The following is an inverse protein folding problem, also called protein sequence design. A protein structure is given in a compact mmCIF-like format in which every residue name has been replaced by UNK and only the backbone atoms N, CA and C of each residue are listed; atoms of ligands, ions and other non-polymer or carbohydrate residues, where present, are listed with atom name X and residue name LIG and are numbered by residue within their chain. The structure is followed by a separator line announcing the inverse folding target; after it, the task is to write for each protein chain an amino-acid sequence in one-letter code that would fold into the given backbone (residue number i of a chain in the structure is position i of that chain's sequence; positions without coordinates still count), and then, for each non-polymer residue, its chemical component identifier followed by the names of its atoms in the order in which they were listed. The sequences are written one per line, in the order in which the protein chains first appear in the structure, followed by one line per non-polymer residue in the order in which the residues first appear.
data_IF_065845391912
#
_entry.id   IF_065845391912
#
_cell.length_a   1.000
_cell.length_b   1.000
_cell.length_c   1.000
_cell.angle_alpha   90.00
_cell.angle_beta   90.00
_cell.angle_gamma   90.00
#
_symmetry.space_group_name_H-M   'P 1'
#
loop_
_entity.id
_entity.type
_entity.pdbx_description
1 polymer ?
#
# COMPACT_ATOMS: atom_id res chain seq x y z
N UNK A 1 -5.40 43.61 31.78
CA UNK A 1 -5.95 43.64 30.42
C UNK A 1 -4.59 42.89 29.52
N UNK A 2 -4.53 41.89 28.83
CA UNK A 2 -4.14 41.08 28.06
C UNK A 2 -4.70 40.29 27.40
N UNK A 3 -5.11 40.32 25.65
CA UNK A 3 -5.83 40.11 25.21
C UNK A 3 -5.33 38.65 24.91
N UNK A 4 -5.80 37.28 24.86
CA UNK A 4 -5.32 36.35 24.26
C UNK A 4 -5.93 36.28 22.83
N UNK A 5 -5.18 35.75 21.55
CA UNK A 5 -5.38 35.36 20.50
C UNK A 5 -6.67 34.26 19.98
N UNK A 6 -7.27 34.53 19.28
CA UNK A 6 -8.34 33.47 19.03
C UNK A 6 -7.68 32.25 18.59
N UNK A 7 -7.47 30.60 19.13
CA UNK A 7 -6.92 29.32 18.07
C UNK A 7 -7.87 29.10 17.10
N UNK A 8 -7.13 29.40 15.66
CA UNK A 8 -7.68 29.24 14.72
C UNK A 8 -8.15 27.74 14.46
N UNK A 9 -9.15 26.97 14.47
CA UNK A 9 -9.05 25.70 14.26
C UNK A 9 -8.52 25.27 12.82
N UNK A 10 -7.98 25.02 12.31
CA UNK A 10 -7.33 24.86 10.75
C UNK A 10 -7.91 23.27 10.58
N UNK A 11 -9.27 23.09 10.15
CA UNK A 11 -9.66 21.79 9.83
C UNK A 11 -8.49 21.41 8.94
N UNK A 12 -7.71 20.44 8.45
CA UNK A 12 -6.97 19.70 7.10
C UNK A 12 -7.53 18.79 7.07
N UNK A 13 -8.34 18.99 6.42
CA UNK A 13 -8.99 17.50 4.83
C UNK A 13 -7.80 17.07 4.02
N UNK A 14 -7.32 15.77 4.62
CA UNK A 14 -6.25 14.83 4.56
C UNK A 14 -7.31 13.82 2.81
N UNK A 15 -6.80 14.78 1.91
CA UNK A 15 -7.08 13.79 0.45
C UNK A 15 -6.26 12.52 0.28
N UNK A 16 -5.84 11.78 0.14
CA UNK A 16 -4.88 10.65 -0.16
C UNK A 16 -5.75 10.04 -1.09
N UNK A 17 -5.38 10.05 -2.63
CA UNK A 17 -5.78 9.65 -3.84
C UNK A 17 -3.93 8.35 -4.03
N UNK A 18 -4.93 6.99 -3.93
CA UNK A 18 -3.51 5.95 -4.32
C UNK A 18 -4.16 5.05 -4.61
N UNK A 19 -4.11 4.45 -6.00
CA UNK A 19 -5.19 3.35 -6.67
C UNK A 19 -5.95 3.22 -6.77
N UNK A 20 -6.62 4.20 -7.65
CA UNK A 20 -8.05 3.40 -8.31
C UNK A 20 -9.39 4.00 -8.07
N UNK A 21 -9.77 3.93 -6.87
CA UNK A 21 -10.82 3.62 -6.31
C UNK A 21 -10.99 4.94 -4.92
N UNK A 22 -11.42 5.99 -5.03
CA UNK A 22 -11.82 6.71 -4.09
C UNK A 22 -13.17 6.78 -3.28
N UNK A 23 -13.30 5.96 -1.99
CA UNK A 23 -14.75 5.87 -1.42
C UNK A 23 -14.95 7.45 -1.09
N UNK A 24 -16.00 8.32 -1.24
CA UNK A 24 -16.60 9.60 -1.10
C UNK A 24 -17.35 9.71 0.67
N UNK A 25 -16.95 10.10 1.24
CA UNK A 25 -17.58 10.19 2.87
C UNK A 25 -18.49 11.37 2.40
N UNK A 26 -20.01 11.61 2.74
CA UNK A 26 -20.70 12.34 3.00
C UNK A 26 -21.69 12.53 4.92
N UNK A 27 -21.55 13.46 5.09
CA UNK A 27 -22.12 13.61 6.71
C UNK A 27 -23.79 13.61 6.47
N UNK A 28 -23.98 13.07 7.73
CA UNK A 28 -25.62 12.64 7.78
C UNK A 28 -25.77 13.36 9.52
N UNK A 29 -26.81 14.77 9.05
CA UNK A 29 -27.44 15.07 10.19
C UNK A 29 -28.61 15.07 10.71
N UNK A 30 -29.24 14.50 11.55
CA UNK A 30 -31.09 14.55 11.38
C UNK A 30 -31.74 15.41 11.96
N UNK A 31 -32.36 15.79 11.93
CA UNK A 31 -33.81 16.73 12.21
C UNK A 31 -35.26 15.43 12.25
N UNK A 32 -35.59 15.70 13.01
CA UNK A 32 -37.02 15.13 13.53
C UNK A 32 -38.27 15.44 13.45
N UNK A 33 -39.08 15.05 12.86
CA UNK A 33 -40.33 14.74 12.63
C UNK A 33 -41.42 15.81 13.80
N UNK A 34 -42.72 16.61 13.09
CA UNK A 34 -43.92 15.46 13.83
C UNK A 34 -45.48 15.26 13.02
N UNK A 35 -45.95 14.06 13.04
CA UNK A 35 -46.71 13.54 13.09
C UNK A 35 -48.26 14.02 12.32
N UNK A 36 -49.27 13.23 11.71
CA UNK A 36 -50.29 13.11 11.77
C UNK A 36 -50.76 11.69 11.52
N UNK A 37 -52.04 11.55 12.37
CA UNK A 37 -52.21 10.08 12.78
C UNK A 37 -53.55 10.06 11.93
N UNK A 38 -54.13 8.73 11.60
CA UNK A 38 -55.43 8.13 11.70
C UNK A 38 -55.69 7.12 10.77
N UNK A 39 -56.77 5.98 10.88
CA UNK A 39 -56.63 4.88 11.56
C UNK A 39 -57.05 3.72 10.47
N UNK A 40 -57.19 2.56 11.56
CA UNK A 40 -57.96 1.31 10.80
C UNK A 40 -57.38 0.22 9.64
N UNK A 41 -57.32 -1.11 9.61
CA UNK A 41 -58.24 -1.79 10.17
C UNK A 41 -57.45 -3.36 10.94
N UNK A 42 -57.29 -3.91 11.38
CA UNK A 42 -56.87 -5.42 12.02
C UNK A 42 -57.65 -6.17 11.13
N UNK A 43 -57.00 -7.57 10.48
CA UNK A 43 -57.59 -8.91 10.12
C UNK A 43 -56.58 -9.53 10.36
N UNK A 44 -56.66 -10.95 11.05
CA UNK A 44 -55.07 -11.93 11.78
C UNK A 44 -55.77 -13.08 11.09
N UNK A 45 -55.46 -14.01 9.88
CA UNK A 45 -55.20 -15.25 10.11
C UNK A 45 -53.35 -16.05 9.34
N UNK A 46 -53.60 -17.17 9.66
CA UNK A 46 -51.89 -17.29 9.90
C UNK A 46 -51.15 -17.84 8.43
N UNK A 47 -50.44 -18.06 8.48
CA UNK A 47 -49.16 -19.64 7.84
C UNK A 47 -48.99 -18.76 6.28
N UNK A 48 -47.75 -19.22 6.00
CA UNK A 48 -47.48 -19.35 4.64
C UNK A 48 -45.62 -18.99 4.64
N UNK A 49 -44.86 -20.23 4.36
CA UNK A 49 -43.29 -19.29 4.08
C UNK A 49 -43.45 -19.00 2.88
N UNK A 50 -43.45 -17.43 2.16
CA UNK A 50 -43.16 -17.60 1.11
C UNK A 50 -42.19 -17.79 0.67
N UNK A 51 -41.32 -18.46 -0.57
CA UNK A 51 -40.41 -18.81 -0.89
C UNK A 51 -39.75 -16.52 -1.07
N UNK A 52 -38.76 -16.56 -0.85
CA UNK A 52 -37.70 -15.06 -1.13
C UNK A 52 -37.68 -14.96 -2.59
N UNK A 53 -38.94 -14.38 -3.46
CA UNK A 53 -38.64 -13.64 -4.37
C UNK A 53 -37.65 -12.12 -4.23
N UNK A 54 -36.39 -13.01 -4.04
CA UNK A 54 -35.40 -11.23 -3.64
C UNK A 54 -34.82 -10.80 -4.88
N UNK A 55 -35.34 -11.17 -5.92
CA UNK A 55 -34.62 -10.62 -7.35
C UNK A 55 -33.16 -10.91 -7.33
N UNK A 56 -32.42 -11.67 -7.01
CA UNK A 56 -30.84 -11.93 -7.11
C UNK A 56 -31.09 -12.66 -8.34
N UNK A 57 -29.99 -11.98 -9.22
CA UNK A 57 -29.88 -12.37 -10.82
C UNK A 57 -30.77 -11.91 -11.88
N UNK A 58 -31.94 -11.24 -11.18
CA UNK A 58 -32.81 -10.75 -12.08
C UNK A 58 -33.10 -9.01 -11.96
N UNK A 59 -31.96 -8.63 -12.08
CA UNK A 59 -31.37 -7.03 -12.18
C UNK A 59 -31.93 -6.76 -13.85
N UNK A 60 -32.47 -5.52 -13.70
CA UNK A 60 -32.48 -4.81 -14.88
C UNK A 60 -31.21 -4.69 -15.53
N UNK A 61 -31.56 -4.53 -16.92
CA UNK A 61 -30.60 -4.20 -17.88
C UNK A 61 -29.25 -3.03 -17.51
N UNK A 62 -28.51 -3.61 -17.64
CA UNK A 62 -27.14 -2.47 -17.33
C UNK A 62 -27.53 -1.69 -18.01
N UNK A 63 -26.64 -0.65 -18.45
CA UNK A 63 -26.84 0.53 -19.25
C UNK A 63 -25.42 0.83 -19.71
N UNK A 64 -24.83 0.73 -20.78
CA UNK A 64 -23.67 0.71 -21.43
C UNK A 64 -23.82 1.97 -22.42
N UNK A 65 -22.36 2.98 -21.73
CA UNK A 65 -22.11 4.57 -22.70
C UNK A 65 -20.82 3.74 -23.30
N UNK A 66 -21.10 3.46 -24.17
CA UNK A 66 -19.86 3.28 -25.19
C UNK A 66 -20.16 1.45 -25.97
N UNK A 67 -19.10 0.93 -26.46
CA UNK A 67 -19.15 -0.20 -26.82
C UNK A 67 -18.16 -1.31 -26.42
N UNK A 68 -18.72 -2.53 -25.84
CA UNK A 68 -18.60 -3.76 -25.28
C UNK A 68 -18.57 -4.69 -26.01
N UNK A 69 -17.42 -5.56 -26.08
CA UNK A 69 -17.21 -7.23 -26.92
C UNK A 69 -18.25 -8.05 -25.98
N UNK A 70 -18.59 -7.96 -24.94
CA UNK A 70 -19.82 -8.66 -24.13
C UNK A 70 -21.20 -8.47 -24.11
N UNK A 71 -21.68 -9.24 -23.52
CA UNK A 71 -23.08 -9.50 -22.72
C UNK A 71 -23.03 -8.71 -20.89
N UNK A 72 -22.64 -7.36 -21.07
CA UNK A 72 -22.74 -6.60 -20.03
C UNK A 72 -23.78 -7.14 -18.50
N UNK A 73 -24.77 -7.06 -19.29
CA UNK A 73 -25.96 -7.47 -18.06
C UNK A 73 -25.82 -8.93 -17.67
N UNK A 74 -25.85 -9.48 -18.48
CA UNK A 74 -25.71 -11.42 -18.48
C UNK A 74 -24.41 -11.37 -17.29
N UNK A 75 -23.09 -10.71 -17.29
CA UNK A 75 -22.45 -10.58 -16.25
C UNK A 75 -22.72 -10.25 -14.88
N UNK A 76 -23.06 -8.73 -14.93
CA UNK A 76 -23.55 -8.54 -13.58
C UNK A 76 -24.29 -9.74 -12.71
N UNK A 77 -25.59 -9.82 -13.45
CA UNK A 77 -26.47 -10.70 -13.16
C UNK A 77 -25.88 -12.54 -12.73
N UNK A 78 -24.98 -12.54 -13.26
CA UNK A 78 -24.12 -13.66 -12.49
C UNK A 78 -23.22 -13.72 -11.09
N UNK A 79 -22.91 -12.66 -11.47
CA UNK A 79 -21.97 -11.93 -10.15
C UNK A 79 -23.07 -11.67 -8.92
N UNK A 80 -24.05 -11.20 -9.07
CA UNK A 80 -25.31 -11.00 -8.14
C UNK A 80 -25.59 -12.71 -7.97
N UNK A 81 -25.83 -13.43 -8.90
CA UNK A 81 -25.79 -15.04 -8.25
C UNK A 81 -24.58 -15.75 -7.41
N UNK A 82 -23.52 -15.40 -7.57
CA UNK A 82 -22.24 -16.03 -7.45
C UNK A 82 -22.57 -14.93 -5.55
N UNK A 83 -22.57 -13.77 -5.30
CA UNK A 83 -22.35 -13.24 -3.95
C UNK A 83 -23.50 -13.48 -3.43
N UNK A 84 -24.48 -13.79 -3.85
CA UNK A 84 -25.99 -14.22 -3.05
C UNK A 84 -26.56 -12.78 -2.75
N UNK A 85 -26.63 -12.04 -3.37
CA UNK A 85 -26.78 -10.26 -3.10
C UNK A 85 -27.24 -9.55 -4.16
N UNK A 86 -27.93 -9.08 -4.41
CA UNK A 86 -28.09 -8.00 -5.68
C UNK A 86 -28.44 -6.37 -4.83
N UNK A 87 -28.13 -5.37 -6.13
CA UNK A 87 -28.40 -4.00 -5.78
C UNK A 87 -29.16 -3.65 -7.17
N UNK A 88 -29.03 -1.81 -7.39
CA UNK A 88 -29.38 -1.85 -8.73
C UNK A 88 -28.39 -1.79 -9.79
N UNK A 89 -28.43 -2.17 -11.11
CA UNK A 89 -27.71 -2.12 -11.82
C UNK A 89 -27.07 -1.21 -12.18
N UNK A 90 -25.61 -0.95 -12.46
CA UNK A 90 -25.01 -0.12 -12.45
C UNK A 90 -24.61 0.10 -13.83
N UNK A 91 -24.53 1.35 -14.16
CA UNK A 91 -24.15 2.21 -15.24
C UNK A 91 -22.79 2.01 -15.97
N UNK A 92 -22.37 0.79 -16.86
CA UNK A 92 -21.20 1.26 -17.78
C UNK A 92 -20.46 2.16 -18.61
N UNK A 93 -19.39 3.03 -18.14
CA UNK A 93 -19.16 3.95 -19.35
C UNK A 93 -17.57 3.53 -19.75
N UNK A 94 -17.77 2.91 -20.79
CA UNK A 94 -16.42 2.78 -21.83
C UNK A 94 -15.28 4.07 -22.24
N UNK A 95 -14.59 3.99 -21.84
CA UNK A 95 -13.15 5.12 -21.94
C UNK A 95 -12.36 4.70 -22.23
N UNK A 96 -11.39 5.43 -23.33
CA UNK A 96 -9.93 5.30 -23.24
C UNK A 96 -9.27 5.78 -22.12
N UNK A 97 -8.48 5.09 -20.61
CA UNK A 97 -8.03 5.54 -19.66
C UNK A 97 -6.90 6.05 -20.26
N UNK A 98 -6.00 7.32 -20.65
CA UNK A 98 -4.58 7.47 -20.54
C UNK A 98 -4.28 7.26 -19.41
N UNK A 99 -4.35 7.04 -18.12
CA UNK A 99 -4.08 6.71 -16.80
C UNK A 99 -3.10 5.44 -16.87
N UNK A 100 -2.18 5.50 -17.67
CA UNK A 100 -0.56 4.74 -16.93
C UNK A 100 -0.18 5.62 -15.91
N UNK A 101 -1.18 5.96 -14.79
CA UNK A 101 -0.89 7.28 -13.91
C UNK A 101 0.18 6.08 -12.63
N UNK A 102 1.18 5.87 -12.79
CA UNK A 102 2.33 5.98 -12.58
C UNK A 102 2.79 6.68 -11.19
N UNK A 103 1.55 7.19 -10.93
CA UNK A 103 1.48 9.13 -9.63
C UNK A 103 1.26 7.67 -8.35
N UNK A 104 2.19 8.06 -7.93
CA UNK A 104 2.69 7.10 -6.26
C UNK A 104 2.96 5.86 -6.23
N UNK A 105 3.75 5.18 -7.67
CA UNK A 105 4.90 4.02 -7.53
C UNK A 105 6.05 4.10 -7.19
N UNK A 106 6.61 5.67 -7.44
CA UNK A 106 7.63 6.60 -6.94
C UNK A 106 7.75 5.55 -5.48
N UNK A 107 9.24 5.28 -4.86
CA UNK A 107 9.43 5.03 -3.31
C UNK A 107 9.19 6.28 -2.76
N UNK A 108 8.51 6.44 -1.38
CA UNK A 108 8.73 7.41 -0.76
C UNK A 108 10.52 7.57 0.17
N UNK A 109 11.01 8.70 0.96
CA UNK A 109 11.93 8.90 0.98
C UNK A 109 12.38 7.69 2.04
N UNK A 110 11.53 7.21 2.98
CA UNK A 110 11.97 6.45 3.92
C UNK A 110 11.76 4.69 3.14
N UNK A 111 11.52 4.99 2.31
CA UNK A 111 11.71 3.47 0.70
C UNK A 111 12.68 3.50 0.25
N UNK A 112 13.25 4.87 0.06
CA UNK A 112 14.69 5.15 -0.79
C UNK A 112 15.76 4.89 -0.22
N UNK A 113 15.61 4.99 1.22
CA UNK A 113 16.52 4.88 2.71
C UNK A 113 16.73 3.40 2.72
N UNK A 114 15.69 2.64 2.33
CA UNK A 114 15.90 1.07 2.66
C UNK A 114 16.02 0.48 1.13
N UNK A 115 17.02 1.68 0.00
CA UNK A 115 17.27 0.76 -1.10
C UNK A 115 16.06 0.38 -2.42
N UNK A 116 14.65 0.74 -2.08
CA UNK A 116 13.91 0.66 -2.75
C UNK A 116 14.19 1.09 -4.46
N UNK A 117 13.64 0.06 -5.03
CA UNK A 117 14.34 0.35 -6.69
C UNK A 117 13.00 1.52 -7.13
N UNK A 118 13.01 2.29 -7.71
CA UNK A 118 12.01 2.76 -8.89
C UNK A 118 11.56 2.40 -9.90
N UNK A 119 12.56 1.15 -10.46
CA UNK A 119 11.98 0.58 -11.63
C UNK A 119 10.85 -0.73 -11.53
N UNK A 120 9.86 -0.17 -12.36
CA UNK A 120 9.12 -1.31 -12.63
C UNK A 120 9.46 -2.56 -13.55
N UNK A 121 9.34 -3.35 -13.78
CA UNK A 121 9.79 -4.47 -14.69
C UNK A 121 7.98 -4.90 -15.53
N UNK A 122 8.88 -4.86 -16.74
CA UNK A 122 7.47 -5.85 -17.35
C UNK A 122 6.41 -6.74 -16.97
N UNK A 123 4.91 -6.44 -16.91
CA UNK A 123 4.34 -7.50 -16.62
C UNK A 123 3.32 -8.08 -18.06
N UNK A 124 4.42 -7.71 -19.32
CA UNK A 124 3.60 -8.41 -20.32
C UNK A 124 3.16 -9.57 -20.85
N UNK A 125 4.15 -10.47 -20.10
CA UNK A 125 4.37 -11.76 -19.74
C UNK A 125 2.77 -12.46 -19.39
N UNK A 126 2.34 -11.63 -18.46
CA UNK A 126 1.57 -11.95 -17.63
C UNK A 126 0.13 -11.73 -18.23
N UNK A 127 0.11 -11.24 -18.86
CA UNK A 127 -1.33 -10.32 -19.86
C UNK A 127 -1.32 -9.10 -19.45
N UNK A 128 -2.43 -8.42 -20.30
CA UNK A 128 -2.63 -6.44 -20.10
C UNK A 128 -3.14 -6.52 -18.34
N UNK A 129 -3.15 -5.65 -17.74
CA UNK A 129 -3.62 -5.27 -17.15
C UNK A 129 -4.51 -3.71 -17.51
N UNK A 130 -5.78 -3.65 -17.04
CA UNK A 130 -6.33 -2.62 -17.72
C UNK A 130 -6.69 -1.46 -16.83
N UNK A 131 -7.31 -0.15 -17.21
CA UNK A 131 -7.78 0.68 -15.56
C UNK A 131 -9.57 -0.03 -15.97
N UNK A 132 -9.95 -0.13 -14.93
CA UNK A 132 -11.45 -0.19 -14.31
C UNK A 132 -11.39 0.53 -13.00
N UNK A 133 -12.85 1.22 -12.74
CA UNK A 133 -12.88 1.67 -11.49
C UNK A 133 -14.61 1.35 -11.25
N UNK A 134 -15.09 1.00 -9.89
CA UNK A 134 -16.32 0.93 -9.96
C UNK A 134 -16.38 1.57 -8.80
N UNK A 135 -18.24 2.16 -8.25
CA UNK A 135 -18.68 2.75 -7.28
C UNK A 135 -20.04 2.56 -7.30
N UNK A 136 -20.78 2.16 -6.10
CA UNK A 136 -21.98 1.44 -5.86
C UNK A 136 -23.24 1.49 -6.95
N UNK A 137 -22.92 3.00 -7.78
CA UNK A 137 -24.32 2.71 -9.22
C UNK A 137 -23.17 2.84 -10.76
N UNK A 138 -21.78 2.86 -10.58
CA UNK A 138 -21.73 3.04 -12.18
C UNK A 138 -20.07 2.18 -12.03
N UNK A 139 -19.96 1.72 -13.31
CA UNK A 139 -18.52 0.61 -13.09
C UNK A 139 -17.43 1.64 -14.49
N UNK A 140 -16.57 2.38 -15.10
CA UNK A 140 -16.19 2.84 -15.63
C UNK A 140 -14.59 1.91 -16.32
N UNK A 141 -14.31 1.43 -17.45
CA UNK A 141 -13.64 0.59 -18.00
C UNK A 141 -12.72 0.71 -19.16
N UNK A 142 -11.92 0.43 -19.38
CA UNK A 142 -10.65 0.81 -20.50
C UNK A 142 -10.56 -0.60 -21.12
N UNK A 143 -11.41 -0.77 -22.63
CA UNK A 143 -11.34 -2.01 -23.27
C UNK A 143 -10.02 -2.18 -24.20
N UNK A 144 -9.10 -1.55 -24.11
CA UNK A 144 -7.83 -1.26 -24.01
C UNK A 144 -6.35 -2.07 -23.51
N UNK A 145 -5.33 -2.62 -24.18
CA UNK A 145 -4.07 -2.67 -23.53
C UNK A 145 -3.42 -1.15 -23.67
N UNK A 146 -3.34 -0.87 -22.33
CA UNK A 146 -2.63 0.67 -21.75
C UNK A 146 -0.65 0.63 -22.61
N UNK A 147 -0.67 -0.74 -23.33
CA UNK A 147 0.82 -0.68 -23.95
C UNK A 147 0.83 -0.85 -25.06
N UNK A 148 0.15 -1.41 -26.03
CA UNK A 148 0.01 -1.79 -27.43
C UNK A 148 -1.28 -1.01 -28.15
N UNK A 149 -1.71 -0.28 -27.18
CA UNK A 149 -3.35 0.49 -27.86
C UNK A 149 -4.03 -0.54 -28.03
N UNK A 150 -4.00 -1.99 -28.33
CA UNK A 150 -4.83 -2.73 -28.77
C UNK A 150 -5.94 -2.88 -28.19
N UNK A 151 -6.94 -3.29 -28.97
CA UNK A 151 -8.48 -4.09 -27.97
C UNK A 151 -7.83 -5.20 -26.89
N UNK A 152 -8.61 -4.90 -26.11
CA UNK A 152 -8.57 -7.24 -25.05
C UNK A 152 -9.70 -7.57 -26.04
N UNK A 153 -9.49 -8.57 -25.54
CA UNK A 153 -10.17 -10.02 -25.79
C UNK A 153 -11.60 -9.77 -24.99
N UNK A 154 -12.76 -10.09 -25.47
CA UNK A 154 -13.83 -10.23 -25.05
C UNK A 154 -13.76 -10.77 -23.28
N UNK A 155 -12.85 -12.29 -23.49
CA UNK A 155 -12.75 -13.07 -22.44
C UNK A 155 -11.72 -11.84 -21.28
N UNK A 156 -10.75 -11.12 -21.25
CA UNK A 156 -10.58 -10.06 -20.50
C UNK A 156 -11.12 -9.36 -20.31
N UNK A 157 -12.33 -8.80 -20.75
CA UNK A 157 -13.29 -7.36 -21.05
C UNK A 157 -14.09 -8.34 -19.72
N UNK A 158 -14.60 -9.49 -20.14
CA UNK A 158 -15.78 -10.07 -19.25
C UNK A 158 -15.26 -10.07 -17.68
N UNK A 159 -13.82 -10.49 -17.76
CA UNK A 159 -13.30 -10.86 -16.44
C UNK A 159 -12.91 -9.62 -15.48
N UNK A 160 -12.76 -8.76 -15.94
CA UNK A 160 -12.58 -7.14 -15.64
C UNK A 160 -13.72 -6.66 -15.18
N UNK A 161 -14.65 -6.88 -15.76
CA UNK A 161 -16.56 -6.65 -15.62
C UNK A 161 -16.89 -7.69 -14.26
N UNK A 162 -16.39 -8.86 -14.46
CA UNK A 162 -16.91 -9.52 -13.27
C UNK A 162 -15.62 -8.88 -11.26
N UNK A 163 -14.71 -8.64 -12.08
CA UNK A 163 -13.90 -7.72 -11.05
C UNK A 163 -14.55 -6.36 -10.48
N UNK A 164 -15.28 -5.78 -11.32
CA UNK A 164 -15.83 -4.17 -11.18
C UNK A 164 -17.47 -4.17 -11.06
N UNK A 165 -18.07 -5.46 -11.03
CA UNK A 165 -19.40 -5.63 -10.29
C UNK A 165 -19.29 -6.29 -9.03
N UNK A 166 -18.73 -6.97 -8.51
CA UNK A 166 -18.00 -7.22 -7.19
C UNK A 166 -18.48 -6.29 -6.07
N UNK A 167 -17.16 -5.06 -6.33
CA UNK A 167 -17.32 -3.52 -6.38
C UNK A 167 -18.82 -2.86 -5.91
N UNK A 168 -19.27 -3.20 -7.04
CA UNK A 168 -20.74 -2.89 -6.75
C UNK A 168 -22.16 -3.38 -5.73
N UNK A 169 -21.71 -4.72 -5.22
CA UNK A 169 -22.40 -5.43 -4.30
C UNK A 169 -21.52 -5.52 -2.73
N UNK A 170 -20.26 -5.71 -3.13
CA UNK A 170 -19.61 -5.60 -1.35
C UNK A 170 -19.73 -5.22 -0.56
N UNK A 171 -20.75 -3.32 -0.72
CA UNK A 171 -21.28 -2.84 0.52
C UNK A 171 -22.40 -3.34 1.16
N UNK A 172 -22.99 -4.58 0.42
CA UNK A 172 -24.32 -5.22 0.45
C UNK A 172 -23.78 -6.60 1.51
N UNK A 173 -22.73 -6.81 1.25
CA UNK A 173 -21.94 -7.93 2.35
C UNK A 173 -21.80 -7.95 3.75
N UNK A 174 -22.18 -8.35 4.88
CA UNK A 174 -22.17 -8.26 6.06
C UNK A 174 -20.76 -7.80 6.40
N UNK A 175 -19.96 -7.23 7.39
CA UNK A 175 -18.75 -7.49 7.77
C UNK A 175 -18.20 -6.65 6.53
N UNK A 176 -18.66 -6.25 5.65
CA UNK A 176 -17.61 -5.77 4.40
C UNK A 176 -17.02 -4.19 4.91
N UNK A 177 -17.93 -3.47 5.38
CA UNK A 177 -17.23 -2.07 6.11
C UNK A 177 -16.48 -2.18 7.35
N UNK A 178 -16.31 -3.02 8.09
CA UNK A 178 -15.10 -3.13 9.18
C UNK A 178 -14.27 -3.57 8.43
N UNK A 179 -14.24 -4.70 7.86
CA UNK A 179 -13.00 -5.35 7.17
C UNK A 179 -11.90 -4.30 6.93
N UNK A 180 -12.60 -3.18 5.43
CA UNK A 180 -12.49 -2.07 5.00
C UNK A 180 -12.17 -0.63 5.74
N UNK A 181 -12.67 -0.43 7.14
CA UNK A 181 -12.41 0.23 7.56
C UNK A 181 -11.04 0.24 8.64
N UNK A 182 -10.33 -0.64 8.34
CA UNK A 182 -9.58 -0.52 9.31
C UNK A 182 -8.27 0.03 9.34
N UNK A 183 -7.37 0.56 10.10
CA UNK A 183 -6.10 1.74 9.65
C UNK A 183 -4.73 0.77 9.92
N UNK A 184 -5.13 -0.05 8.34
CA UNK A 184 -3.83 -0.36 7.92
C UNK A 184 -4.73 -0.65 6.53
N UNK A 185 -4.02 0.29 5.56
CA UNK A 185 -4.28 0.10 4.12
C UNK A 185 -3.77 -1.06 3.21
N UNK A 186 -3.45 -2.03 3.31
CA UNK A 186 -2.67 -2.84 2.68
C UNK A 186 -3.89 -4.38 3.40
N UNK A 187 -3.93 -4.34 4.00
CA UNK A 187 -5.65 -4.65 4.68
C UNK A 187 -6.67 -4.33 4.49
N UNK A 188 -7.16 -2.78 4.47
CA UNK A 188 -8.41 -2.34 3.64
C UNK A 188 -8.36 -2.60 2.02
N UNK A 189 -7.29 -2.45 1.52
CA UNK A 189 -7.29 -3.11 0.13
C UNK A 189 -7.16 -4.20 -0.21
N UNK A 190 -6.91 -5.27 0.57
CA UNK A 190 -6.95 -6.44 0.32
C UNK A 190 -8.01 -7.48 0.53
N UNK A 191 -8.77 -6.58 1.69
CA UNK A 191 -10.64 -6.99 1.72
C UNK A 191 -10.91 -6.58 0.85
N UNK A 192 -10.79 -5.39 0.14
CA UNK A 192 -11.83 -5.10 -0.97
C UNK A 192 -11.28 -5.52 -2.27
N UNK A 193 -10.29 -5.46 -2.69
CA UNK A 193 -9.65 -6.09 -4.02
C UNK A 193 -9.48 -7.42 -4.41
N UNK A 194 -8.58 -8.10 -3.10
CA UNK A 194 -9.10 -9.87 -3.16
C UNK A 194 -10.21 -10.25 -2.92
N UNK A 195 -11.45 -9.51 -2.33
CA UNK A 195 -12.60 -10.34 -2.06
C UNK A 195 -13.48 -10.20 -4.02
N UNK A 196 -13.07 -9.04 -4.61
CA UNK A 196 -13.30 -9.03 -6.01
C UNK A 196 -12.57 -9.95 -7.16
N UNK A 197 -11.27 -10.03 -6.65
CA UNK A 197 -10.07 -11.12 -7.17
C UNK A 197 -11.28 -12.39 -6.94
N UNK A 198 -11.16 -12.58 -5.60
CA UNK A 198 -12.04 -13.93 -5.68
C UNK A 198 -13.37 -14.29 -5.95
N UNK A 199 -14.36 -13.05 -5.97
CA UNK A 199 -15.61 -13.33 -6.88
C UNK A 199 -15.48 -13.75 -8.52
N UNK A 200 -14.36 -12.93 -9.11
CA UNK A 200 -13.69 -12.89 -10.40
C UNK A 200 -13.66 -14.44 -10.44
N UNK A 201 -12.24 -14.60 -9.78
CA UNK A 201 -11.66 -16.32 -10.33
C UNK A 201 -12.90 -16.90 -10.14
N UNK A 202 -13.80 -17.10 -9.17
CA UNK A 202 -15.07 -18.31 -9.16
C UNK A 202 -15.55 -17.76 -10.67
N UNK A 203 -15.77 -16.60 -10.80
CA UNK A 203 -16.43 -16.49 -12.33
C UNK A 203 -15.80 -16.72 -13.44
N UNK A 204 -14.63 -17.00 -13.42
CA UNK A 204 -13.52 -17.76 -14.36
C UNK A 204 -13.82 -19.05 -14.31
N UNK A 205 -13.96 -19.68 -13.06
CA UNK A 205 -13.98 -21.30 -12.76
C UNK A 205 -15.24 -21.64 -13.34
N UNK A 206 -16.06 -20.60 -12.75
CA UNK A 206 -17.28 -21.60 -13.21
C UNK A 206 -18.22 -21.62 -14.60
N UNK A 207 -17.47 -20.15 -15.54
CA UNK A 207 -17.92 -20.34 -16.86
C UNK A 207 -16.86 -20.15 -17.95
N UNK A 208 -15.31 -20.82 -17.25
CA UNK A 208 -14.47 -21.49 -18.05
C UNK A 208 -14.06 -20.44 -19.13
N UNK A 209 -13.71 -18.95 -18.40
CA UNK A 209 -13.29 -17.74 -19.43
C UNK A 209 -11.72 -17.24 -18.51
N UNK A 210 -11.08 -17.27 -19.29
CA UNK A 210 -9.54 -16.66 -19.02
C UNK A 210 -9.19 -15.61 -19.36
N UNK A 211 -8.30 -14.79 -18.31
CA UNK A 211 -7.31 -13.76 -18.57
C UNK A 211 -6.26 -14.23 -19.33
N UNK A 212 -6.16 -14.07 -20.35
CA UNK A 212 -4.31 -13.87 -21.15
C UNK A 212 -3.92 -15.75 -20.70
N UNK A 213 -5.39 -16.91 -20.61
CA UNK A 213 -4.71 -18.17 -20.35
C UNK A 213 -4.92 -18.45 -19.04
N UNK A 214 -5.00 -17.34 -17.96
CA UNK A 214 -5.21 -17.31 -16.40
C UNK A 214 -6.54 -17.31 -15.97
N UNK A 215 -6.54 -18.09 -14.60
CA UNK A 215 -7.33 -17.16 -13.86
C UNK A 215 -7.29 -16.11 -13.13
N UNK A 216 -8.05 -15.37 -12.47
CA UNK A 216 -7.80 -14.10 -11.90
C UNK A 216 -6.63 -13.94 -10.98
N UNK A 217 -6.53 -14.83 -10.33
CA UNK A 217 -5.71 -15.06 -9.00
C UNK A 217 -4.54 -15.26 -9.47
N UNK A 218 -4.19 -16.12 -10.51
CA UNK A 218 -3.42 -17.15 -11.01
C UNK A 218 -2.47 -15.82 -12.09
N UNK A 219 -3.32 -14.76 -12.97
CA UNK A 219 -2.81 -13.82 -13.06
C UNK A 219 -2.32 -12.79 -12.42
N UNK A 220 -2.63 -12.47 -11.01
CA UNK A 220 -2.47 -11.38 -10.37
C UNK A 220 -1.10 -12.42 -9.48
N UNK A 221 -0.75 -13.31 -8.95
CA UNK A 221 0.36 -14.06 -9.06
C UNK A 221 1.72 -13.88 -9.87
N UNK A 222 1.25 -14.14 -11.13
CA UNK A 222 2.42 -13.53 -12.41
C UNK A 222 2.56 -11.56 -12.16
N UNK A 223 1.47 -11.39 -11.87
CA UNK A 223 2.17 -10.01 -11.94
C UNK A 223 2.80 -9.57 -10.26
N UNK A 224 2.17 -10.17 -9.50
CA UNK A 224 3.26 -9.85 -7.82
C UNK A 224 4.68 -10.40 -8.16
N UNK A 225 4.56 -11.98 -8.90
CA UNK A 225 6.23 -12.26 -8.36
C UNK A 225 7.06 -11.96 -9.98
N UNK A 226 6.64 -10.76 -11.22
CA UNK A 226 6.47 -10.54 -11.86
C UNK A 226 7.52 -8.94 -11.33
N UNK A 227 6.67 -7.91 -10.79
CA UNK A 227 6.69 -6.47 -10.63
C UNK A 227 7.89 -6.41 -9.01
N UNK A 228 8.20 -5.64 -8.60
CA UNK A 228 9.38 -4.80 -7.61
C UNK A 228 8.53 -3.48 -7.01
N UNK A 229 9.64 -3.33 -5.98
CA UNK A 229 8.68 -2.16 -5.88
C UNK A 229 7.45 -1.86 -5.00
N UNK A 230 6.93 -0.53 -5.43
CA UNK A 230 5.44 -0.48 -4.65
C UNK A 230 4.67 -1.13 -5.55
N UNK A 231 4.99 -1.79 -6.75
CA UNK A 231 3.92 -2.04 -7.88
C UNK A 231 3.35 -3.56 -7.26
N UNK A 232 4.78 -4.53 -6.46
CA UNK A 232 4.41 -5.48 -6.03
C UNK A 232 4.06 -5.71 -4.37
N UNK A 233 4.07 -4.57 -3.87
CA UNK A 233 3.28 -4.52 -2.76
C UNK A 233 1.88 -4.43 -3.06
N UNK A 234 1.19 -3.57 -4.19
CA UNK A 234 -0.35 -3.12 -4.43
C UNK A 234 -0.82 -4.00 -5.41
N UNK A 235 0.32 -5.01 -6.20
CA UNK A 235 -0.01 -6.52 -6.52
C UNK A 235 -0.11 -7.57 -5.81
N UNK A 236 0.69 -7.42 -4.23
CA UNK A 236 0.72 -8.31 -3.51
C UNK A 236 -1.17 -8.57 -2.55
N UNK A 237 -1.37 -6.87 -2.56
CA UNK A 237 -2.84 -6.97 -1.99
C UNK A 237 -4.32 -7.79 -2.25
N UNK A 238 -4.21 -7.35 -4.10
CA UNK A 238 -4.90 -8.71 -4.73
C UNK A 238 -4.67 -9.96 -5.11
N UNK A 239 -3.10 -10.16 -4.58
CA UNK A 239 -3.18 -11.53 -5.54
C UNK A 239 -2.80 -12.38 -3.25
N UNK A 240 -2.73 -12.15 -2.45
CA UNK A 240 -2.73 -12.90 -1.04
C UNK A 240 -3.89 -12.27 -0.65
N UNK A 241 -5.04 -11.28 -1.34
CA UNK A 241 -6.48 -11.03 -0.90
C UNK A 241 -6.95 -12.30 -1.45
N UNK A 242 -7.43 -12.25 -2.90
CA UNK A 242 -7.65 -12.78 -3.46
C UNK A 242 -7.75 -14.98 -2.82
N UNK A 243 -6.39 -15.00 -2.32
CA UNK A 243 -6.11 -16.25 -2.03
C UNK A 243 -6.26 -16.29 -0.46
N UNK A 244 -6.49 -15.33 0.26
CA UNK A 244 -7.00 -15.31 1.72
C UNK A 244 -8.47 -15.65 1.47
N UNK A 245 -9.25 -14.88 0.76
CA UNK A 245 -11.18 -15.55 0.63
C UNK A 245 -10.66 -17.06 0.10
N UNK A 246 -9.74 -17.69 -1.09
CA UNK A 246 -9.97 -18.85 -1.76
C UNK A 246 -9.87 -20.09 -0.43
N UNK A 247 -8.93 -19.67 0.15
CA UNK A 247 -8.69 -20.54 1.47
C UNK A 247 -9.70 -21.01 2.45
N UNK A 248 -10.42 -19.82 2.54
CA UNK A 248 -11.32 -19.63 3.59
C UNK A 248 -12.68 -20.17 3.72
N UNK A 249 -13.07 -19.76 2.41
CA UNK A 249 -14.43 -19.92 1.86
C UNK A 249 -14.70 -20.80 1.01
N UNK A 250 -15.61 -21.51 0.28
CA UNK A 250 -16.05 -22.05 -0.78
C UNK A 250 -16.66 -21.64 -1.76
N UNK A 251 -16.90 -20.68 -1.66
CA UNK A 251 -17.43 -19.85 -2.64
C UNK A 251 -17.93 -17.98 -2.16
N UNK A 252 -18.34 -17.41 -2.95
CA UNK A 252 -18.53 -15.53 -2.87
C UNK A 252 -19.86 -15.64 -2.08
N UNK A 253 -21.20 -16.39 -1.78
CA UNK A 253 -21.96 -15.93 -1.19
C UNK A 253 -21.60 -16.30 0.19
N UNK A 254 -20.10 -17.09 0.34
CA UNK A 254 -20.14 -17.23 2.11
C UNK A 254 -19.32 -16.02 2.29
N UNK A 255 -18.91 -15.07 1.83
CA UNK A 255 -17.78 -13.82 1.74
C UNK A 255 -17.95 -12.94 3.56
N UNK A 256 -19.20 -13.00 3.82
CA UNK A 256 -19.56 -12.33 4.84
C UNK A 256 -18.74 -13.27 5.73
N UNK A 257 -18.61 -14.60 6.21
CA UNK A 257 -17.93 -15.28 6.96
C UNK A 257 -16.53 -15.32 7.14
N UNK A 258 -15.47 -15.02 6.27
CA UNK A 258 -14.05 -14.13 6.22
C UNK A 258 -14.30 -12.90 6.44
N UNK A 259 -15.08 -12.28 6.21
CA UNK A 259 -15.06 -10.64 6.63
C UNK A 259 -15.19 -10.59 8.34
N UNK A 260 -16.30 -11.24 8.52
CA UNK A 260 -16.67 -11.27 10.17
C UNK A 260 -15.00 -11.57 11.26
N UNK A 261 -14.08 -12.37 10.49
CA UNK A 261 -12.90 -12.42 10.91
C UNK A 261 -11.90 -12.07 10.30
N UNK A 262 -11.91 -11.13 9.48
CA UNK A 262 -11.20 -10.73 8.95
C UNK A 262 -9.20 -10.26 9.25
N UNK A 263 -8.62 -9.79 8.47
CA UNK A 263 -7.22 -10.05 9.20
C UNK A 263 -6.80 -8.99 9.37
N UNK A 264 -6.00 -8.52 10.73
CA UNK A 264 -5.65 -7.26 11.18
C UNK A 264 -4.35 -6.92 10.60
N UNK A 265 -3.18 -8.05 10.00
CA UNK A 265 -2.00 -8.40 9.76
C UNK A 265 -1.58 -8.94 8.39
N UNK A 266 -0.68 -8.31 7.77
CA UNK A 266 -0.46 -8.98 6.30
C UNK A 266 0.50 -10.43 6.23
N UNK A 267 0.80 -10.85 7.60
CA UNK A 267 1.06 -12.18 7.86
C UNK A 267 -0.18 -12.80 7.84
N UNK A 268 -1.59 -12.55 8.75
CA UNK A 268 -2.37 -13.20 8.61
C UNK A 268 -3.04 -13.40 7.37
N UNK A 269 -2.92 -11.80 6.61
CA UNK A 269 -3.44 -12.17 4.96
C UNK A 269 -2.42 -13.18 4.39
N UNK A 270 -1.13 -13.21 4.59
CA UNK A 270 -0.37 -14.42 3.39
C UNK A 270 -0.87 -15.83 3.91
N UNK A 271 -0.80 -15.87 4.89
CA UNK A 271 -1.15 -17.03 5.45
C UNK A 271 -2.49 -17.69 5.76
N UNK A 272 -3.54 -17.01 5.14
CA UNK A 272 -4.65 -17.51 5.43
C UNK A 272 -5.40 -17.18 6.59
N UNK A 273 -4.75 -16.45 7.57
CA UNK A 273 -5.17 -16.80 9.51
C UNK A 273 -6.66 -16.12 9.42
N UNK A 274 -6.79 -16.19 11.18
CA UNK A 274 -7.51 -15.33 11.54
C UNK A 274 -6.16 -14.34 12.52
N UNK A 275 -6.93 -13.01 13.00
CA UNK A 275 -6.55 -12.56 14.25
C UNK A 275 -5.98 -13.28 15.75
N UNK A 276 -6.92 -14.27 16.06
CA UNK A 276 -6.82 -15.49 16.85
C UNK A 276 -5.93 -16.81 16.97
N UNK A 277 -5.58 -16.49 15.70
CA UNK A 277 -4.84 -17.72 15.63
C UNK A 277 -3.43 -17.37 15.12
N UNK A 278 -3.06 -16.37 14.51
CA UNK A 278 -2.15 -15.52 14.86
C UNK A 278 -1.68 -14.29 15.15
N UNK A 279 -2.00 -14.23 16.61
CA UNK A 279 -2.10 -12.90 17.25
C UNK A 279 -0.86 -12.24 17.21
N UNK A 280 -0.80 -10.27 17.26
CA UNK A 280 0.20 -9.60 16.75
C UNK A 280 1.38 -9.43 18.14
N UNK A 281 2.17 -9.63 17.93
CA UNK A 281 3.27 -10.62 18.95
C UNK A 281 3.73 -8.67 19.75
N UNK A 282 3.89 -8.42 20.94
CA UNK A 282 3.92 -7.14 21.59
C UNK A 282 5.51 -6.99 21.30
N UNK A 283 5.24 -5.31 20.93
CA UNK A 283 6.82 -4.53 20.51
C UNK A 283 6.43 -3.43 21.17
N UNK A 284 7.41 -2.28 21.57
CA UNK A 284 7.42 -1.30 22.00
C UNK A 284 8.86 -0.62 21.71
N UNK A 285 9.15 0.31 21.08
CA UNK A 285 10.23 0.75 20.35
C UNK A 285 10.93 2.67 20.85
N UNK A 286 11.72 2.69 21.71
CA UNK A 286 11.87 3.90 22.33
C UNK A 286 13.39 4.23 21.15
N UNK A 287 12.91 5.91 21.29
CA UNK A 287 14.44 6.19 20.62
C UNK A 287 14.86 7.52 21.55
N UNK A 288 16.61 6.95 21.75
CA UNK A 288 17.31 8.01 22.07
C UNK A 288 18.17 8.98 21.57
N UNK A 289 17.57 10.38 21.45
CA UNK A 289 17.96 11.46 20.70
C UNK A 289 18.79 12.10 20.84
N UNK A 290 19.57 12.21 19.49
CA UNK A 290 20.93 13.22 19.67
C UNK A 290 20.48 14.70 18.76
N UNK A 291 21.10 15.76 19.50
CA UNK A 291 20.98 17.04 18.77
C UNK A 291 21.63 16.51 17.57
N UNK A 292 22.08 15.80 17.05
CA UNK A 292 22.12 15.38 15.01
C UNK A 292 21.37 15.30 14.44
N UNK A 293 20.28 14.50 14.73
CA UNK A 293 19.21 13.72 14.36
C UNK A 293 17.84 14.09 14.89
N UNK A 294 16.98 14.89 14.47
CA UNK A 294 15.75 15.09 15.30
C UNK A 294 14.76 14.09 14.44
N UNK A 295 14.41 12.96 15.72
CA UNK A 295 13.29 12.07 15.53
C UNK A 295 11.33 12.98 14.80
N UNK A 296 11.15 12.16 14.02
CA UNK A 296 10.12 12.44 13.41
C UNK A 296 9.54 11.80 13.27
N UNK A 297 7.98 11.81 13.66
CA UNK A 297 7.05 11.08 13.33
C UNK A 297 6.42 12.30 12.18
N UNK A 298 6.66 12.14 11.15
CA UNK A 298 6.03 12.91 9.89
C UNK A 298 4.92 12.05 9.67
N UNK A 299 3.68 13.17 9.22
CA UNK A 299 2.54 12.29 8.08
C UNK A 299 2.53 11.72 6.46
N UNK A 300 4.40 12.28 6.52
CA UNK A 300 4.49 11.66 5.14
C UNK A 300 5.23 9.95 5.58
N UNK A 301 5.39 9.71 6.52
CA UNK A 301 6.00 9.01 7.15
C UNK A 301 4.98 7.90 7.96
N UNK A 302 3.85 8.12 8.16
CA UNK A 302 2.45 8.04 8.47
C UNK A 302 2.18 6.68 7.21
N UNK A 303 2.18 5.70 7.69
CA UNK A 303 1.82 4.64 6.48
C UNK A 303 3.14 3.49 5.74
N UNK A 304 4.62 3.65 6.55
CA UNK A 304 5.31 2.65 6.02
C UNK A 304 4.52 1.61 6.22
N UNK A 305 3.93 0.40 5.76
CA UNK A 305 3.69 -0.33 6.19
C UNK A 305 4.14 -1.65 6.54
N UNK A 306 4.33 -2.53 7.84
CA UNK A 306 5.65 -3.08 8.67
C UNK A 306 5.19 -4.30 8.49
N UNK A 307 4.46 -4.65 8.24
CA UNK A 307 3.81 -6.06 7.97
C UNK A 307 4.30 -6.96 7.25
N UNK A 308 4.29 -8.24 7.02
CA UNK A 308 4.97 -9.33 6.70
C UNK A 308 5.61 -8.87 4.72
N UNK A 309 4.35 -8.33 4.37
CA UNK A 309 3.71 -7.96 2.98
C UNK A 309 4.82 -7.22 2.27
N UNK A 310 5.02 -6.35 2.81
CA UNK A 310 6.42 -5.08 3.13
C UNK A 310 7.69 -5.67 3.55
N UNK A 311 8.21 -6.65 3.88
CA UNK A 311 8.83 -7.10 4.36
C UNK A 311 9.49 -7.92 2.93
N UNK A 312 8.23 -8.98 2.12
CA UNK A 312 8.46 -9.74 1.32
C UNK A 312 8.98 -8.25 -0.03
N UNK A 313 8.21 -7.67 -0.16
CA UNK A 313 8.38 -6.51 -1.19
C UNK A 313 9.59 -5.90 -1.10
N UNK A 314 10.39 -5.69 0.42
CA UNK A 314 11.55 -5.15 0.53
C UNK A 314 13.00 -6.20 0.21
N UNK A 315 12.38 -7.34 0.81
CA UNK A 315 13.48 -8.75 0.58
C UNK A 315 13.42 -8.90 -1.25
N UNK A 316 12.52 -8.67 -2.10
CA UNK A 316 12.73 -8.85 -3.40
C UNK A 316 13.25 -8.07 -4.21
N UNK A 317 13.74 -7.05 -3.17
CA UNK A 317 15.11 -6.13 -4.26
C UNK A 317 15.74 -6.93 -4.52
N UNK A 318 16.33 -7.64 -3.97
CA UNK A 318 17.57 -8.16 -4.33
C UNK A 318 17.69 -9.81 -3.90
N UNK A 319 16.79 -10.49 -3.38
CA UNK A 319 17.17 -11.65 -3.01
C UNK A 319 15.44 -12.95 -4.29
N UNK A 320 15.90 -14.28 -4.22
CA UNK A 320 15.15 -14.95 -4.99
C UNK A 320 13.64 -15.12 -4.35
N UNK A 321 12.72 -15.78 -4.83
CA UNK A 321 11.54 -15.86 -3.98
C UNK A 321 11.25 -16.68 -2.75
N UNK A 322 12.29 -17.91 -3.30
CA UNK A 322 12.29 -18.78 -1.99
C UNK A 322 12.82 -18.36 -1.01
N UNK A 323 14.14 -17.30 -0.71
CA UNK A 323 14.56 -16.93 -0.06
C UNK A 323 13.52 -15.62 0.57
N UNK A 324 12.99 -14.78 0.29
CA UNK A 324 11.83 -13.93 0.36
C UNK A 324 10.58 -14.60 1.13
N UNK A 325 10.56 -15.77 1.19
CA UNK A 325 9.39 -16.29 1.85
C UNK A 325 9.98 -17.15 2.69
N UNK A 326 11.11 -17.96 3.03
CA UNK A 326 11.92 -18.17 4.59
C UNK A 326 12.38 -16.83 4.91
N UNK A 327 12.68 -16.59 4.89
CA UNK A 327 12.95 -14.56 5.18
C UNK A 327 12.10 -13.82 6.14
N UNK A 328 10.83 -14.03 5.44
CA UNK A 328 9.60 -13.60 6.41
C UNK A 328 8.66 -14.35 6.78
N UNK A 329 8.75 -15.47 6.85
CA UNK A 329 7.72 -16.42 7.62
C UNK A 329 8.32 -16.22 8.93
N UNK A 330 7.14 -15.88 9.70
CA UNK A 330 7.25 -15.97 11.41
C UNK A 330 7.29 -14.36 11.76
N UNK A 331 6.51 -13.66 10.97
CA UNK A 331 6.84 -11.56 11.02
C UNK A 331 5.62 -11.81 12.09
N UNK A 332 6.06 -11.61 13.48
CA UNK A 332 4.92 -10.90 15.08
C UNK A 332 4.89 -9.40 14.63
N UNK A 333 5.63 -8.58 14.56
CA UNK A 333 5.43 -7.19 14.60
C UNK A 333 6.32 -6.54 13.81
N UNK A 334 6.18 -5.22 13.62
CA UNK A 334 7.54 -4.13 13.36
C UNK A 334 7.05 -3.04 13.78
N UNK A 335 8.21 -2.30 13.92
CA UNK A 335 7.77 -0.68 14.04
C UNK A 335 8.90 0.21 13.22
N UNK A 336 8.76 1.49 12.74
CA UNK A 336 9.93 1.93 12.11
C UNK A 336 9.92 3.32 12.61
N UNK A 337 11.08 3.80 13.23
CA UNK A 337 11.24 5.04 13.55
C UNK A 337 12.47 5.93 12.65
N UNK A 338 12.07 7.14 11.99
CA UNK A 338 12.79 7.67 11.38
C UNK A 338 13.32 9.29 11.51
N UNK A 339 14.34 9.26 11.06
CA UNK A 339 15.30 10.65 11.50
C UNK A 339 15.63 11.30 10.26
N UNK A 340 15.48 12.88 10.21
CA UNK A 340 16.11 13.35 9.18
C UNK A 340 17.87 13.82 9.90
N UNK A 341 18.58 14.22 8.76
CA UNK A 341 19.75 15.00 9.16
C UNK A 341 19.83 16.34 8.56
N UNK A 342 20.76 16.96 8.87
CA UNK A 342 21.08 18.32 8.40
C UNK A 342 21.35 18.57 6.79
N UNK A 343 20.99 17.66 5.81
CA UNK A 343 21.36 17.80 4.24
C UNK A 343 19.54 17.49 3.83
N UNK A 344 18.97 17.02 4.63
CA UNK A 344 17.29 16.80 4.36
C UNK A 344 17.43 15.39 3.87
N UNK A 345 18.19 14.31 3.63
CA UNK A 345 18.40 13.15 3.88
C UNK A 345 17.65 12.21 4.70
N UNK A 346 16.52 10.96 4.27
CA UNK A 346 15.98 10.41 5.60
C UNK A 346 16.83 9.76 5.79
N UNK A 347 16.85 9.04 7.41
CA UNK A 347 17.38 7.92 7.80
C UNK A 347 16.41 6.97 8.68
N UNK A 348 16.50 5.60 8.94
CA UNK A 348 15.37 5.32 9.79
C UNK A 348 16.21 4.07 10.41
N UNK A 349 15.16 3.47 11.30
CA UNK A 349 15.50 2.26 12.33
C UNK A 349 14.12 1.36 12.49
N UNK A 350 14.22 0.15 11.64
CA UNK A 350 13.29 -0.67 11.16
C UNK A 350 12.91 -1.57 12.43
N UNK A 351 12.29 -1.93 13.10
CA UNK A 351 12.53 -3.34 13.97
C UNK A 351 11.43 -3.50 13.75
N UNK A 352 11.93 -5.41 14.03
CA UNK A 352 11.06 -6.53 13.17
C UNK A 352 11.35 -7.96 14.47
N UNK A 353 9.88 -8.11 15.08
CA UNK A 353 9.50 -8.70 15.76
C UNK A 353 9.15 -10.41 14.98
N UNK A 354 10.00 -11.20 15.70
CA UNK A 354 9.41 -12.63 15.06
C UNK A 354 9.39 -13.48 15.77
N UNK A 355 8.46 -14.75 15.65
CA UNK A 355 7.49 -15.66 16.62
C UNK A 355 8.30 -16.69 17.19
N UNK A 356 9.14 -16.89 16.05
CA UNK A 356 10.25 -17.67 16.79
C UNK A 356 11.92 -17.72 16.24
N UNK A 357 12.79 -17.68 17.22
CA UNK A 357 14.39 -17.56 17.35
C UNK A 357 14.89 -17.49 15.76
N UNK A 358 14.64 -18.90 15.56
CA UNK A 358 14.86 -19.44 14.09
C UNK A 358 14.53 -18.77 13.06
N UNK A 359 13.12 -17.71 12.51
CA UNK A 359 12.59 -17.40 11.86
C UNK A 359 13.55 -15.95 11.67
N UNK A 360 14.11 -15.61 12.96
CA UNK A 360 15.02 -14.04 12.97
C UNK A 360 16.39 -14.25 12.35
N UNK A 361 16.88 -16.07 12.37
CA UNK A 361 18.24 -16.29 12.03
C UNK A 361 18.27 -15.94 10.76
N UNK A 362 16.58 -16.35 9.89
CA UNK A 362 16.57 -16.85 8.66
C UNK A 362 16.33 -15.76 7.76
N UNK A 363 15.91 -14.50 8.70
CA UNK A 363 16.16 -12.88 8.44
C UNK A 363 17.61 -12.12 8.47
N UNK A 364 17.88 -12.62 9.74
CA UNK A 364 19.55 -11.96 9.62
C UNK A 364 20.69 -12.82 8.35
N UNK A 365 19.97 -13.84 8.16
CA UNK A 365 21.01 -14.58 6.93
C UNK A 365 20.52 -14.06 5.86
N UNK A 366 19.00 -13.72 5.58
CA UNK A 366 19.12 -13.17 4.38
C UNK A 366 19.21 -11.71 4.16
N UNK A 367 19.39 -10.86 5.29
CA UNK A 367 19.89 -9.11 5.80
C UNK A 367 21.54 -9.38 4.81
N UNK A 368 22.42 -10.08 5.38
CA UNK A 368 23.81 -10.33 5.12
C UNK A 368 23.90 -10.49 3.43
N UNK A 369 22.52 -11.29 2.70
CA UNK A 369 22.91 -11.76 1.27
C UNK A 369 22.46 -10.25 0.34
N UNK A 370 21.54 -9.27 1.06
CA UNK A 370 20.70 -8.78 0.37
C UNK A 370 21.72 -7.15 0.51
N UNK A 371 22.17 -6.80 1.90
CA UNK A 371 23.17 -5.59 2.13
C UNK A 371 23.65 -5.34 0.82
N UNK A 372 24.98 -6.25 0.03
CA UNK A 372 25.67 -5.87 -0.88
C UNK A 372 25.02 -5.59 -1.97
N UNK A 373 23.70 -5.82 -2.38
CA UNK A 373 22.91 -6.01 -3.76
C UNK A 373 22.54 -4.29 -3.61
N UNK A 374 21.60 -4.10 -2.29
CA UNK A 374 21.33 -2.61 -2.21
C UNK A 374 22.06 -1.57 -2.10
N UNK A 375 23.53 -1.53 -1.19
CA UNK A 375 24.70 -0.51 -1.60
C UNK A 375 24.97 -0.42 -2.75
N UNK A 376 25.34 -1.21 -3.63
CA UNK A 376 25.81 -0.89 -4.90
C UNK A 376 25.05 -0.48 -5.84
N UNK A 377 23.15 -0.19 -5.98
CA UNK A 377 22.28 -0.31 -6.79
C UNK A 377 22.06 0.96 -6.50
N UNK A 378 21.81 1.52 -5.41
CA UNK A 378 21.36 3.04 -4.78
C UNK A 378 22.13 3.77 -4.19
N UNK A 379 23.26 3.48 -3.71
CA UNK A 379 23.88 4.30 -2.95
C UNK A 379 23.26 4.71 -1.34
N UNK A 380 22.57 3.42 -1.15
CA UNK A 380 22.17 3.42 0.46
C UNK A 380 23.41 2.61 0.87
N UNK A 381 22.98 3.16 2.15
CA UNK A 381 24.11 2.20 3.56
C UNK A 381 22.48 1.58 4.27
N UNK A 382 23.54 -0.09 4.68
CA UNK A 382 22.34 -0.51 5.17
C UNK A 382 23.42 -0.98 6.28
N UNK A 383 22.23 -1.47 7.52
CA UNK A 383 23.25 -2.65 8.48
C UNK A 383 22.27 -2.79 9.24
N UNK A 384 22.81 -4.20 10.05
CA UNK A 384 21.69 -4.67 10.90
C UNK A 384 22.04 -5.30 12.45
N UNK A 385 21.25 -5.29 13.36
CA UNK A 385 21.86 -5.65 14.30
C UNK A 385 20.80 -6.72 15.41
N UNK A 386 20.91 -7.93 15.76
CA UNK A 386 20.16 -8.64 16.51
C UNK A 386 19.98 -8.54 18.08
N UNK A 387 18.84 -7.86 18.27
CA UNK A 387 18.98 -6.88 19.73
C UNK A 387 18.57 -8.09 20.63
N UNK A 388 17.40 -9.00 20.44
CA UNK A 388 17.10 -10.37 20.86
C UNK A 388 17.15 -11.37 20.39
N UNK A 389 16.61 -13.05 20.67
CA UNK A 389 16.51 -13.49 20.33
C UNK A 389 15.56 -13.62 19.28
N UNK A 390 14.20 -12.95 19.36
CA UNK A 390 13.39 -12.90 18.10
C UNK A 390 13.21 -11.26 17.72
N UNK A 391 14.40 -10.75 17.59
CA UNK A 391 14.38 -9.39 17.59
C UNK A 391 15.38 -8.72 16.83
N UNK A 392 15.25 -8.28 15.45
CA UNK A 392 16.42 -7.70 14.74
C UNK A 392 16.00 -5.96 14.18
N UNK A 393 17.10 -5.24 14.37
CA UNK A 393 16.87 -4.02 13.73
C UNK A 393 18.02 -4.13 12.68
N UNK A 394 16.94 -3.55 11.85
CA UNK A 394 17.48 -2.98 10.29
C UNK A 394 17.69 -1.25 10.36
N UNK A 395 19.43 -0.73 10.14
CA UNK A 395 19.42 1.08 10.14
C UNK A 395 19.57 0.90 8.65
N UNK A 396 19.12 1.97 7.81
CA UNK A 396 18.73 2.51 6.63
C UNK A 396 19.54 3.94 6.23
N UNK A 397 19.94 4.31 5.11
CA UNK A 397 20.06 5.65 4.72
C UNK A 397 21.40 5.96 4.89
N UNK A 398 21.53 7.43 5.73
CA UNK A 398 23.25 7.99 5.40
C UNK A 398 23.92 6.99 6.72
N UNK A 399 25.65 7.09 5.39
CA UNK A 399 26.35 6.52 6.14
C UNK A 399 26.59 6.65 7.45
N UNK A 400 26.33 8.04 8.13
CA UNK A 400 27.09 8.55 9.24
C UNK A 400 25.96 7.89 10.81
N UNK A 401 25.16 7.95 10.32
CA UNK A 401 23.39 6.95 10.60
C UNK A 401 23.94 6.31 11.10
N UNK A 402 24.03 5.02 9.92
CA UNK A 402 23.93 3.65 9.95
C UNK A 402 25.19 3.08 10.84
N UNK A 403 26.31 3.63 10.50
CA UNK A 403 27.40 3.86 10.78
C UNK A 403 27.45 3.89 12.44
N UNK A 404 26.89 5.00 13.20
CA UNK A 404 27.08 4.99 14.43
C UNK A 404 25.31 5.14 14.89
N UNK A 405 24.15 4.51 14.60
CA UNK A 405 23.25 4.20 15.19
C UNK A 405 23.48 2.49 16.19
N UNK A 406 22.98 2.74 17.21
CA UNK A 406 22.53 1.44 17.97
C UNK A 406 21.51 1.13 18.56
N UNK A 407 21.21 -0.43 18.64
CA UNK A 407 19.79 -0.85 19.70
C UNK A 407 20.33 -1.82 20.18
N UNK A 408 19.13 -1.63 21.23
CA UNK A 408 19.62 -2.50 22.53
C UNK A 408 18.53 -2.88 23.28
N UNK A 409 18.19 -3.93 23.45
CA UNK A 409 16.60 -4.35 24.68
C UNK A 409 16.45 -5.96 25.03
N UNK A 410 14.92 -6.11 24.54
CA UNK A 410 14.63 -7.04 24.68
C UNK A 410 14.30 -7.77 23.65
N UNK A 411 13.40 -8.69 23.41
CA UNK A 411 12.28 -9.31 22.37
C UNK A 411 10.90 -8.41 21.98
N UNK A 412 10.18 -7.29 23.27
CA UNK A 412 9.66 -6.87 23.09
C UNK A 412 9.58 -5.14 23.56
N UNK A 413 10.64 -5.09 23.48
CA UNK A 413 11.25 -3.42 24.18
C UNK A 413 12.47 -3.51 23.57
N UNK A 414 12.45 -2.42 22.65
CA UNK A 414 14.14 -1.60 22.32
C UNK A 414 14.09 -0.12 22.32
N UNK A 415 15.18 0.01 22.53
CA UNK A 415 15.87 1.06 22.65
C UNK A 415 16.35 1.60 21.24
N UNK A 416 16.56 2.25 20.43
CA UNK A 416 17.50 2.81 19.40
C UNK A 416 17.89 3.95 19.52
N UNK A 417 19.44 3.71 19.72
CA UNK A 417 19.87 5.32 20.01
C UNK A 417 20.46 5.69 18.82
N UNK A 418 20.62 7.07 18.98
CA UNK A 418 21.47 7.71 17.01
C UNK A 418 22.49 8.44 17.52
N UNK A 419 23.16 8.40 16.20
CA UNK A 419 24.60 8.85 16.59
C UNK A 419 24.74 10.36 16.81
N UNK A 420 25.69 10.93 17.85
CA UNK A 420 26.01 12.25 18.09
C UNK A 420 26.59 12.87 16.77
N UNK A 421 26.56 13.93 16.48
CA UNK A 421 27.87 15.21 16.04
C UNK A 421 28.97 14.18 16.66
N UNK A 422 29.99 13.79 15.46
CA UNK A 422 31.34 13.44 15.79
C UNK A 422 31.76 15.44 16.14
N UNK A 423 32.37 15.75 17.39
CA UNK A 423 32.78 17.22 16.72
C UNK A 423 33.68 17.10 15.95
N UNK A 424 34.20 18.13 15.46
CA UNK A 424 34.34 18.67 13.76
C UNK A 424 35.53 18.85 14.74
N UNK A 425 36.77 18.24 14.48
CA UNK A 425 37.97 18.02 14.80
C UNK A 425 38.61 18.95 14.28
N UNK A 426 39.12 20.19 15.37
CA UNK A 426 39.53 21.88 14.85
C UNK A 426 41.08 21.31 14.08
N UNK A 427 41.00 20.27 12.98
CA UNK A 427 42.59 20.42 12.21
C UNK A 427 42.52 20.23 11.07
N UNK A 428 41.45 21.14 10.65
CA UNK A 428 41.60 22.22 8.91
C UNK A 428 42.01 23.43 10.04
N UNK A 429 43.52 23.26 10.19
CA UNK A 429 44.63 24.40 9.82
C UNK A 429 44.42 24.93 9.11
N UNK A 430 44.41 26.02 8.78
CA UNK A 430 44.53 27.17 7.76
C UNK A 430 45.77 27.09 7.34
N UNK A 431 46.03 27.01 5.68
CA UNK A 431 47.65 27.04 5.88
C UNK A 431 48.11 28.82 6.23
N UNK A 432 49.36 28.28 7.32
CA UNK A 432 49.62 29.92 7.78
C UNK A 432 49.45 31.22 6.76
N UNK A 433 49.02 31.75 6.79
CA UNK A 433 49.11 33.30 5.94
C UNK A 433 50.52 34.01 6.66
N UNK A 434 51.47 33.82 5.99
CA UNK A 434 52.66 34.33 6.51
C UNK A 434 52.28 36.15 6.46
N UNK A 435 52.73 36.64 7.89
CA UNK A 435 52.64 38.09 8.29
C UNK A 435 54.15 38.80 7.83
N UNK A 436 54.20 38.91 6.76
CA UNK A 436 55.40 40.01 6.73
C UNK A 436 54.40 41.33 6.31
N UNK A 437 54.52 42.08 7.91
CA UNK A 437 54.31 44.08 8.03
C UNK A 437 55.50 44.50 7.51
N UNK A 438 55.36 45.39 6.66
CA UNK A 438 56.21 46.71 6.49
C UNK A 438 56.53 47.16 5.64
N UNK A 439 56.11 48.58 5.10
CA UNK A 439 55.37 49.81 5.75
C UNK A 439 55.07 50.53 4.14
N UNK A 440 53.84 51.51 4.39
CA UNK A 440 53.39 52.99 3.69
C UNK A 440 54.79 53.48 3.26
N UNK A 441 54.16 54.41 1.93
CA UNK A 441 54.39 55.41 1.46
C UNK A 441 53.91 55.86 0.13
N UNK A 442 53.26 56.47 -0.76
CA UNK A 442 52.85 57.66 -1.66
C UNK A 442 52.68 56.97 -2.81
N UNK A 443 51.48 57.75 -3.88
CA UNK A 443 51.78 57.78 -5.07
C UNK A 443 50.48 57.57 -5.90
N UNK A 444 49.88 58.57 -5.76
CA UNK A 444 48.57 59.45 -6.41
C UNK A 444 49.27 59.13 -8.68
N UNK A 445 48.44 58.56 -9.08
CA UNK A 445 48.78 59.17 -10.49
C UNK A 445 47.18 58.17 -11.31
N UNK A 446 46.30 58.61 -11.43
CA UNK A 446 45.63 58.12 -12.95
C UNK A 446 45.95 58.60 -13.74
N UNK A 447 45.68 57.80 -14.97
CA UNK A 447 45.54 57.36 -16.50
C UNK A 447 44.94 56.57 -17.54
N UNK A 448 43.71 57.27 -17.69
CA UNK A 448 43.51 56.09 -18.67
C UNK A 448 43.92 56.54 -20.32
N UNK A 449 43.85 56.22 -21.39
CA UNK A 449 43.00 55.33 -21.78
C UNK A 449 43.35 54.63 -23.45
N UNK A 450 42.20 53.36 -23.43
CA UNK A 450 42.00 53.16 -24.95
C UNK A 450 43.27 52.34 -25.80
N UNK A 451 42.43 51.20 -26.36
CA UNK A 451 42.14 51.25 -27.56
C UNK A 451 42.08 49.25 -28.30
N UNK A 452 41.18 49.52 -28.58
CA UNK A 452 40.83 48.12 -30.04
C UNK A 452 41.94 46.80 -29.55
N UNK A 453 40.91 45.70 -30.86
CA UNK A 453 40.28 46.02 -31.47
C UNK A 453 39.75 44.40 -32.11
N UNK A 454 38.77 44.10 -32.78
CA UNK A 454 37.85 43.07 -32.82
C UNK A 454 38.67 41.73 -32.99
N UNK A 455 37.85 40.66 -33.20
CA UNK A 455 37.28 39.62 -33.56
C UNK A 455 36.70 38.82 -33.35
#
# INVERSE_FOLDING_TARGET
MVRRPPIAVVVLAVAVVLAGCSAPSGPSTPTGDPTTDDPSTESSTPAGKTPHDDGIGESRQVTVNGSLSVDATQIYQRVERLMDTNASAPDVRVERMNRSSSVGLSPSPVRQALGFANTTRSVQACGAITSAYATDGAVTISPVNPVTGENLSASTVELVLAHEYAHTLQNRVEGFQNATAVDNLHISQAMSEGSAVFVADTYAQRHDVRWSGNRPVEFRKCVYEQTRGMRKLVNGDYYYGGQYFGQRIDGPSALSMALKTAPNTTEQLVHGMTPAAEPVAPLSVTVDESKAFNHRESPALVGFPTGELSLRTWLAEGLSPGRVDAAATGWGNARVATFEGGTGNVSLAWTVRWDAPGEADEFDAALSDLEPTLENRTGTHLRHARVAPETVVVFGGNQSFVAGATAMGTNGNVTVTVPGLEPDDGTNVPPDGDDARAPSVGGRETTTPSADADE
#
